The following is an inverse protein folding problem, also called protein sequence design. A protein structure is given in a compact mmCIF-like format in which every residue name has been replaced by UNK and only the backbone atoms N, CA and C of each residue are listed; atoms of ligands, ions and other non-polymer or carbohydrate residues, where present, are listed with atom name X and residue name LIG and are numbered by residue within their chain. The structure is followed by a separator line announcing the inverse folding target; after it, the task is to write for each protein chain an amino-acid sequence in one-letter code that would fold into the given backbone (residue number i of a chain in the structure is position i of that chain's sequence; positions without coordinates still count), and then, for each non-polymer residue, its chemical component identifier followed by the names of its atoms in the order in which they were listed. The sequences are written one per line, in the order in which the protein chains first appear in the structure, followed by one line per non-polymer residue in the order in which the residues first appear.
data_IF_291089759144
#
_entry.id   IF_291089759144
#
_cell.length_a   1.000
_cell.length_b   1.000
_cell.length_c   1.000
_cell.angle_alpha   90.00
_cell.angle_beta   90.00
_cell.angle_gamma   90.00
#
_symmetry.space_group_name_H-M   'P 1'
#
loop_
_entity.id
_entity.type
_entity.pdbx_description
1 polymer ?
#
# COMPACT_ATOMS: atom_id res chain seq x y z
N UNK A 1 -1.45 9.90 13.58
CA UNK A 1 -1.23 8.81 12.38
C UNK A 1 -1.67 8.55 11.07
N UNK A 2 -3.06 8.13 11.04
CA UNK A 2 -4.21 7.84 10.12
C UNK A 2 -4.05 10.00 9.67
N UNK A 3 -4.41 11.11 10.53
CA UNK A 3 -4.95 11.82 10.53
C UNK A 3 -3.88 12.67 9.43
N UNK A 4 -2.54 12.22 9.59
CA UNK A 4 -1.21 13.05 9.05
C UNK A 4 -1.30 12.15 7.92
N UNK A 5 -1.53 11.02 7.52
CA UNK A 5 -1.58 10.52 6.15
C UNK A 5 -2.21 10.77 5.29
N UNK A 6 -3.76 11.15 6.15
CA UNK A 6 -4.99 12.03 5.40
C UNK A 6 -4.24 13.42 4.73
N UNK A 7 -3.77 13.79 5.52
CA UNK A 7 -3.11 15.34 5.58
C UNK A 7 -2.39 15.41 4.27
N UNK A 8 -1.05 14.70 4.19
CA UNK A 8 -0.13 14.23 3.55
C UNK A 8 -0.31 13.97 2.32
N UNK A 9 -1.54 13.28 2.02
CA UNK A 9 -1.91 12.86 0.97
C UNK A 9 -2.58 13.68 0.32
N UNK A 10 -3.36 14.70 0.86
CA UNK A 10 -4.31 15.72 0.44
C UNK A 10 -5.82 15.24 0.05
N UNK A 11 -6.18 14.36 0.56
CA UNK A 11 -7.58 13.67 0.16
C UNK A 11 -8.55 14.20 1.18
N UNK A 12 -9.67 14.48 -0.02
CA UNK A 12 -11.15 14.74 0.62
C UNK A 12 -11.64 13.53 2.06
N UNK A 13 -11.76 13.96 2.97
CA UNK A 13 -12.41 13.48 4.11
C UNK A 13 -13.55 14.02 4.49
N UNK A 14 -14.31 12.38 5.36
CA UNK A 14 -15.50 12.77 5.40
C UNK A 14 -15.22 12.40 7.17
N UNK A 15 -15.98 12.42 8.57
CA UNK A 15 -15.50 11.28 9.59
C UNK A 15 -16.76 11.03 10.08
N UNK A 16 -16.77 9.40 9.69
CA UNK A 16 -17.56 8.58 10.72
C UNK A 16 -17.42 8.59 12.24
N UNK A 17 -18.58 9.25 13.36
CA UNK A 17 -18.35 9.05 14.64
C UNK A 17 -18.61 7.75 14.87
N UNK A 18 -18.10 7.01 15.40
CA UNK A 18 -18.95 5.29 14.98
C UNK A 18 -19.25 5.50 16.85
N UNK A 19 -20.10 3.85 17.32
CA UNK A 19 -20.68 3.70 18.30
C UNK A 19 -21.52 4.65 18.93
N UNK A 20 -22.22 5.47 18.61
CA UNK A 20 -22.86 6.43 19.15
C UNK A 20 -24.88 6.07 19.65
N UNK A 21 -24.18 4.86 19.76
CA UNK A 21 -25.19 3.73 20.74
C UNK A 21 -24.75 3.29 22.10
N UNK A 22 -23.87 3.49 22.19
CA UNK A 22 -22.90 3.38 23.88
C UNK A 22 -23.27 4.35 24.98
N UNK A 23 -24.01 3.91 26.21
CA UNK A 23 -24.48 4.84 26.68
C UNK A 23 -23.22 5.65 27.29
N UNK A 24 -22.08 5.69 27.13
CA UNK A 24 -20.49 6.26 27.39
C UNK A 24 -20.20 7.23 26.08
N UNK A 25 -20.91 7.22 25.33
CA UNK A 25 -20.48 7.74 24.05
C UNK A 25 -20.71 9.14 23.72
N UNK A 26 -19.44 10.17 23.89
CA UNK A 26 -20.01 11.52 23.71
C UNK A 26 -18.86 12.24 22.54
N UNK A 27 -20.13 12.14 21.83
CA UNK A 27 -19.54 13.19 20.63
C UNK A 27 -19.45 14.48 20.66
N UNK A 28 -19.37 15.67 20.98
CA UNK A 28 -18.92 16.45 21.31
C UNK A 28 -17.31 16.78 21.80
N UNK A 29 -16.86 15.30 22.28
CA UNK A 29 -15.72 15.20 23.41
C UNK A 29 -14.74 14.66 21.71
N UNK A 30 -15.24 14.19 20.71
CA UNK A 30 -15.29 13.79 19.57
C UNK A 30 -14.77 14.40 18.91
N UNK A 31 -15.69 15.56 18.60
CA UNK A 31 -15.30 16.89 17.73
C UNK A 31 -14.43 17.36 18.24
N UNK A 32 -14.43 17.69 19.49
CA UNK A 32 -13.37 18.88 20.63
C UNK A 32 -11.99 18.13 20.23
N UNK A 33 -11.58 16.71 19.97
CA UNK A 33 -10.83 16.65 19.45
C UNK A 33 -9.96 16.38 18.33
N UNK A 34 -11.16 15.99 17.08
CA UNK A 34 -10.74 16.54 15.69
C UNK A 34 -9.88 17.92 15.67
N UNK A 35 -10.69 19.29 16.09
CA UNK A 35 -10.31 20.09 16.37
C UNK A 35 -8.94 20.59 16.51
N UNK A 36 -8.46 19.63 17.43
CA UNK A 36 -7.30 19.85 18.20
C UNK A 36 -6.31 18.79 17.23
N UNK A 37 -6.56 18.21 16.30
CA UNK A 37 -5.92 17.65 15.56
C UNK A 37 -6.00 18.62 13.50
N UNK A 38 -6.96 19.82 14.07
CA UNK A 38 -7.04 20.64 12.91
C UNK A 38 -7.82 20.29 11.71
N UNK A 39 -8.43 19.18 12.03
CA UNK A 39 -9.62 18.18 11.70
C UNK A 39 -11.20 19.13 11.98
N UNK A 40 -11.31 20.52 11.58
CA UNK A 40 -12.28 21.43 11.54
C UNK A 40 -14.23 20.95 11.10
N UNK A 41 -14.78 20.39 12.21
CA UNK A 41 -16.65 20.08 11.53
C UNK A 41 -17.04 20.68 10.95
N UNK A 42 -17.77 21.12 10.09
CA UNK A 42 -18.72 21.63 10.00
C UNK A 42 -20.15 22.49 11.00
N UNK A 43 -20.27 21.82 11.80
CA UNK A 43 -20.76 22.11 12.74
C UNK A 43 -19.97 23.10 13.43
N UNK A 44 -19.16 23.20 13.47
CA UNK A 44 -17.68 24.37 14.40
C UNK A 44 -17.46 25.28 13.16
N UNK A 45 -17.92 25.51 12.06
CA UNK A 45 -17.30 26.13 11.30
C UNK A 45 -16.25 26.03 10.14
N UNK A 46 -16.11 24.85 10.04
CA UNK A 46 -14.66 24.01 8.89
C UNK A 46 -15.72 23.40 7.87
N UNK A 47 -14.93 22.85 7.09
CA UNK A 47 -15.34 21.99 5.77
C UNK A 47 -15.59 20.48 5.94
N UNK A 48 -15.61 19.94 6.97
CA UNK A 48 -15.16 18.58 7.21
C UNK A 48 -16.57 18.05 7.29
N UNK A 49 -17.23 17.48 6.84
CA UNK A 49 -18.35 16.32 7.04
C UNK A 49 -18.30 15.49 8.61
N UNK A 50 -18.88 15.66 9.72
CA UNK A 50 -19.16 14.42 9.97
C UNK A 50 -20.25 13.68 10.84
N UNK A 51 -20.19 12.37 10.73
CA UNK A 51 -21.60 12.07 10.55
C UNK A 51 -21.29 11.24 11.72
N UNK A 52 -22.17 11.26 12.80
CA UNK A 52 -23.02 10.11 13.81
C UNK A 52 -23.28 8.84 13.20
N UNK A 53 -22.62 7.88 13.00
CA UNK A 53 -22.85 6.40 12.78
C UNK A 53 -23.12 5.43 14.03
N UNK A 54 -23.72 4.47 14.10
CA UNK A 54 -23.74 3.30 14.57
C UNK A 54 -23.67 1.96 13.60
N UNK A 55 -23.01 0.84 14.01
CA UNK A 55 -22.88 -0.41 12.97
C UNK A 55 -23.80 -1.00 13.04
N UNK A 56 -24.45 -1.21 14.93
CA UNK A 56 -24.90 -1.69 15.45
C UNK A 56 -26.47 -1.97 15.61
N UNK A 57 -26.78 -0.13 15.07
CA UNK A 57 -28.41 -0.04 14.98
C UNK A 57 -28.65 0.18 13.95
N UNK A 58 -27.35 0.11 12.65
CA UNK A 58 -27.69 1.41 11.66
C UNK A 58 -28.12 2.44 11.33
N UNK A 59 -27.74 3.14 12.72
CA UNK A 59 -27.88 4.76 12.82
C UNK A 59 -26.95 5.49 12.03
N UNK A 60 -27.71 6.63 11.19
CA UNK A 60 -27.08 7.27 10.46
C UNK A 60 -25.70 6.38 8.95
N UNK A 61 -26.19 5.88 8.69
CA UNK A 61 -25.22 4.66 7.97
C UNK A 61 -26.18 5.17 6.12
N UNK A 62 -27.38 6.05 6.30
CA UNK A 62 -27.32 6.66 5.21
C UNK A 62 -27.29 7.68 4.94
N UNK A 63 -27.63 8.86 5.99
CA UNK A 63 -26.77 10.08 6.31
C UNK A 63 -25.09 10.04 5.75
N UNK A 64 -24.24 8.55 5.92
CA UNK A 64 -23.01 8.70 5.60
C UNK A 64 -22.77 8.36 4.76
N UNK A 65 -23.89 7.92 3.62
CA UNK A 65 -23.84 7.40 2.27
C UNK A 65 -24.29 8.78 1.43
N UNK A 66 -25.33 9.41 1.40
CA UNK A 66 -25.46 10.74 0.93
C UNK A 66 -24.17 11.25 1.03
N UNK A 67 -23.69 11.62 2.02
CA UNK A 67 -22.62 13.01 2.27
C UNK A 67 -21.45 12.50 1.78
N UNK A 68 -21.17 10.88 1.31
CA UNK A 68 -20.37 10.52 0.12
C UNK A 68 -20.59 10.78 -1.18
N UNK A 69 -21.84 10.76 -1.22
CA UNK A 69 -22.28 11.35 -2.92
C UNK A 69 -22.02 12.23 -2.57
N UNK A 70 -22.15 12.91 -2.17
CA UNK A 70 -22.89 14.84 -2.44
C UNK A 70 -21.18 15.24 -1.98
N UNK A 71 -20.05 14.65 -1.63
CA UNK A 71 -19.17 15.28 -1.72
C UNK A 71 -18.13 14.55 -3.41
N UNK A 72 -18.74 13.38 -3.27
CA UNK A 72 -18.31 12.90 -5.28
C UNK A 72 -19.15 13.73 -6.22
N UNK A 73 -19.96 14.10 -5.69
CA UNK A 73 -20.39 15.50 -6.32
C UNK A 73 -19.87 16.77 -7.21
N UNK A 74 -19.59 16.97 -5.18
CA UNK A 74 -18.83 18.23 -5.33
C UNK A 74 -16.95 18.05 -5.81
N UNK A 75 -16.67 17.48 -5.99
CA UNK A 75 -15.40 16.89 -6.78
C UNK A 75 -15.25 16.38 -7.97
N UNK A 76 -16.48 16.75 -8.60
CA UNK A 76 -16.28 16.76 -10.04
C UNK A 76 -15.56 14.71 -10.69
N UNK A 77 -15.21 14.17 -10.07
CA UNK A 77 -14.44 13.55 -10.19
C UNK A 77 -15.09 12.79 -11.83
N UNK A 78 -13.81 12.56 -12.59
CA UNK A 78 -14.27 12.34 -13.74
C UNK A 78 -13.03 11.69 -14.50
N UNK A 79 -13.17 10.56 -15.14
CA UNK A 79 -12.33 9.10 -15.45
C UNK A 79 -12.00 9.25 -17.20
N UNK A 80 -10.89 9.07 -17.65
CA UNK A 80 -10.79 8.67 -18.69
C UNK A 80 -11.48 7.15 -19.44
N UNK A 81 -12.64 7.11 -20.08
CA UNK A 81 -13.31 5.52 -20.68
C UNK A 81 -12.65 4.68 -21.33
N UNK A 82 -11.75 5.40 -22.21
CA UNK A 82 -10.49 5.02 -23.68
C UNK A 82 -9.27 4.94 -23.13
N UNK A 83 -9.32 4.67 -22.00
CA UNK A 83 -7.41 4.54 -22.22
C UNK A 83 -7.33 2.99 -21.21
N UNK A 84 -5.97 2.39 -21.68
CA UNK A 84 -5.61 1.41 -20.82
C UNK A 84 -6.15 1.63 -19.34
N UNK A 85 -6.20 0.03 -18.89
CA UNK A 85 -5.83 0.03 -17.23
C UNK A 85 -5.12 0.43 -16.69
N UNK A 86 -5.33 1.23 -15.69
CA UNK A 86 -3.92 1.84 -14.50
C UNK A 86 -4.53 1.69 -13.07
N UNK A 87 -3.95 1.44 -12.48
CA UNK A 87 -4.47 1.71 -10.80
C UNK A 87 -2.97 1.35 -9.91
N UNK A 88 -3.72 0.91 -8.31
CA UNK A 88 -2.94 -0.02 -7.50
C UNK A 88 -3.13 -0.82 -7.15
N UNK A 89 -2.25 -1.44 -6.58
CA UNK A 89 -1.88 -2.84 -6.34
C UNK A 89 -2.59 -2.75 -4.37
N UNK A 90 -3.63 -2.79 -4.13
CA UNK A 90 -3.97 -2.94 -2.75
C UNK A 90 -3.63 -4.03 -1.91
N UNK A 91 -3.38 -5.53 -2.48
CA UNK A 91 -2.79 -6.29 -1.57
C UNK A 91 -2.29 -8.10 -2.99
N UNK A 92 -1.51 -8.44 -2.01
CA UNK A 92 -0.85 -9.59 -2.78
C UNK A 92 -1.07 -10.52 -1.88
N UNK A 93 -1.15 -11.86 -2.12
CA UNK A 93 -0.98 -13.03 -1.55
C UNK A 93 -1.17 -14.41 -2.63
N UNK A 94 -0.74 -15.29 -1.63
CA UNK A 94 -0.16 -16.72 -2.61
C UNK A 94 -1.24 -17.75 -1.68
N UNK A 95 -2.54 -17.66 -3.30
CA UNK A 95 -3.00 -19.30 -2.55
C UNK A 95 -2.60 -20.46 -2.87
N UNK A 96 -3.01 -21.29 -2.35
CA UNK A 96 -2.16 -22.61 -2.27
C UNK A 96 -2.77 -23.08 -3.43
N UNK A 97 -3.86 -23.35 -4.07
CA UNK A 97 -4.80 -24.18 -4.96
C UNK A 97 -4.38 -23.00 -6.69
N UNK A 98 -4.83 -21.68 -6.42
CA UNK A 98 -4.90 -20.80 -7.72
C UNK A 98 -3.22 -20.48 -7.75
N UNK A 99 -2.19 -20.04 -6.85
CA UNK A 99 -1.19 -19.51 -6.81
C UNK A 99 -1.12 -18.19 -6.87
N UNK A 100 -0.41 -16.67 -7.53
CA UNK A 100 -0.15 -15.52 -7.01
C UNK A 100 -1.86 -15.14 -7.54
N UNK A 101 -2.50 -14.25 -6.45
CA UNK A 101 -3.16 -13.46 -6.49
C UNK A 101 -2.75 -12.15 -6.17
N UNK A 102 -3.93 -11.46 -6.85
CA UNK A 102 -3.68 -9.42 -6.20
C UNK A 102 -4.82 -8.76 -6.68
N UNK A 103 -5.03 -8.18 -5.21
CA UNK A 103 -6.46 -7.23 -5.23
C UNK A 103 -5.72 -5.79 -5.41
N UNK A 104 -6.60 -5.11 -6.97
CA UNK A 104 -6.29 -4.34 -7.63
C UNK A 104 -7.29 -3.13 -7.61
N UNK A 105 -7.06 -1.86 -7.54
CA UNK A 105 -8.22 -0.81 -7.69
C UNK A 105 -8.39 -0.14 -8.75
N UNK A 106 -8.88 -0.51 -9.57
CA UNK A 106 -8.70 0.50 -11.04
C UNK A 106 -8.93 2.34 -11.19
N UNK A 107 -8.13 2.63 -11.10
CA UNK A 107 -8.27 4.06 -11.05
C UNK A 107 -8.42 4.73 -12.66
N UNK A 108 -7.93 4.32 -13.67
CA UNK A 108 -8.47 4.89 -14.86
C UNK A 108 -8.38 3.28 -15.80
N UNK A 109 -9.55 3.72 -16.89
CA UNK A 109 -9.42 2.79 -18.27
C UNK A 109 -10.18 1.89 -17.39
N UNK A 110 -10.12 0.39 -18.32
CA UNK A 110 -10.78 -0.95 -17.90
C UNK A 110 -9.62 -2.01 -17.63
N UNK A 111 -9.85 -2.87 -17.09
CA UNK A 111 -9.39 -4.14 -16.83
C UNK A 111 -10.09 -5.75 -17.46
N UNK A 112 -9.51 -6.01 -17.98
CA UNK A 112 -10.47 -7.43 -18.99
C UNK A 112 -9.74 -8.44 -18.69
N UNK A 113 -9.98 -10.00 -18.82
CA UNK A 113 -9.90 -10.75 -18.52
C UNK A 113 -9.49 -11.03 -20.40
N UNK A 114 -8.27 -11.81 -20.27
CA UNK A 114 -7.05 -11.91 -21.41
C UNK A 114 -6.10 -10.95 -21.73
N UNK A 115 -6.07 -9.81 -20.99
CA UNK A 115 -4.87 -8.69 -21.20
C UNK A 115 -4.00 -9.14 -20.32
N UNK A 116 -2.75 -8.42 -20.56
CA UNK A 116 -1.72 -8.02 -19.87
C UNK A 116 -1.58 -7.32 -19.08
N UNK A 117 -1.03 -7.32 -17.68
CA UNK A 117 -1.10 -6.93 -16.47
C UNK A 117 0.70 -6.89 -16.21
N UNK A 118 1.34 -5.17 -15.76
CA UNK A 118 2.46 -5.36 -15.52
C UNK A 118 2.26 -4.49 -13.58
N UNK A 119 2.48 -4.98 -12.98
CA UNK A 119 2.94 -4.27 -11.81
C UNK A 119 3.94 -4.36 -10.67
N UNK A 120 4.57 -3.28 -10.40
CA UNK A 120 6.18 -3.02 -10.37
C UNK A 120 6.66 -3.96 -10.94
N UNK A 121 7.29 -4.72 -10.47
CA UNK A 121 8.71 -5.71 -10.82
C UNK A 121 7.29 -6.88 -11.22
N UNK A 122 6.63 -7.20 -11.44
CA UNK A 122 5.68 -8.48 -11.69
C UNK A 122 4.67 -8.10 -13.20
N UNK A 123 4.93 -8.93 -14.02
CA UNK A 123 3.86 -9.25 -14.64
C UNK A 123 3.30 -10.53 -14.78
N UNK A 124 2.12 -10.21 -15.63
CA UNK A 124 1.34 -11.64 -15.83
C UNK A 124 0.12 -11.55 -17.33
N UNK A 125 -0.38 -12.41 -17.55
CA UNK A 125 -1.67 -12.42 -18.42
C UNK A 125 -2.81 -12.69 -17.42
N UNK A 126 -3.57 -11.79 -17.92
CA UNK A 126 -5.31 -11.96 -16.36
C UNK A 126 -5.80 -13.29 -17.31
N UNK A 127 -5.91 -14.33 -16.09
CA UNK A 127 -6.58 -15.15 -16.18
C UNK A 127 -7.98 -15.60 -15.47
N UNK A 128 -8.19 -14.55 -14.77
CA UNK A 128 -9.47 -14.51 -14.21
C UNK A 128 -9.26 -12.99 -12.78
N UNK A 129 -10.65 -12.57 -13.79
CA UNK A 129 -10.73 -11.52 -12.30
C UNK A 129 -12.57 -11.93 -11.62
N UNK A 130 -12.60 -11.33 -10.17
CA UNK A 130 -13.22 -11.56 -9.54
C UNK A 130 -13.75 -10.23 -8.55
N UNK A 131 -14.75 -10.01 -8.51
CA UNK A 131 -15.30 -8.37 -8.04
C UNK A 131 -14.99 -8.86 -6.31
N UNK A 132 -15.55 -7.48 -5.55
CA UNK A 132 -16.04 -7.18 -4.01
C UNK A 132 -16.81 -8.16 -3.48
N UNK A 133 -17.68 -8.92 -4.40
CA UNK A 133 -18.67 -10.14 -4.03
C UNK A 133 -17.94 -11.61 -4.55
N UNK A 134 -17.23 -12.14 -4.46
CA UNK A 134 -16.70 -13.01 -5.04
C UNK A 134 -17.02 -13.72 -6.12
N UNK A 135 -17.51 -12.75 -7.34
CA UNK A 135 -18.31 -13.01 -8.49
C UNK A 135 -17.11 -12.93 -9.87
N UNK A 136 -17.26 -13.96 -10.33
CA UNK A 136 -16.74 -13.86 -11.82
C UNK A 136 -16.84 -12.98 -12.56
N UNK A 137 -16.02 -12.01 -12.96
CA UNK A 137 -16.24 -11.17 -13.84
C UNK A 137 -15.61 -11.05 -15.12
N UNK A 138 -15.98 -10.12 -16.12
CA UNK A 138 -15.02 -10.01 -18.02
C UNK A 138 -14.05 -9.11 -17.91
N UNK A 139 -14.67 -8.03 -17.03
CA UNK A 139 -13.90 -6.83 -17.34
C UNK A 139 -14.24 -5.82 -15.85
N UNK A 140 -13.55 -4.82 -15.39
CA UNK A 140 -13.56 -4.04 -14.43
C UNK A 140 -13.31 -2.88 -14.43
N UNK A 141 -14.24 -1.62 -14.68
CA UNK A 141 -14.10 -0.32 -14.34
C UNK A 141 -13.51 0.39 -13.40
N UNK A 142 -13.31 1.80 -13.88
CA UNK A 142 -12.21 2.54 -12.91
C UNK A 142 -13.30 2.63 -11.62
N UNK A 143 -12.92 2.96 -10.53
CA UNK A 143 -12.82 2.79 -9.09
C UNK A 143 -13.92 1.74 -8.52
N UNK A 144 -13.54 0.42 -8.91
CA UNK A 144 -13.84 -0.93 -8.68
C UNK A 144 -12.99 -1.46 -8.41
N UNK A 145 -12.50 -2.48 -7.44
CA UNK A 145 -11.76 -3.49 -6.88
C UNK A 145 -11.99 -4.95 -7.14
N UNK A 146 -11.08 -5.08 -7.86
CA UNK A 146 -10.93 -6.63 -8.57
C UNK A 146 -9.67 -7.41 -8.02
N UNK A 147 -9.78 -8.93 -7.80
CA UNK A 147 -9.13 -9.40 -7.52
C UNK A 147 -8.54 -9.98 -9.26
N UNK A 148 -7.03 -10.22 -8.93
CA UNK A 148 -6.72 -10.55 -10.51
C UNK A 148 -6.00 -11.95 -9.83
N UNK A 149 -6.39 -13.18 -10.66
CA UNK A 149 -5.22 -14.12 -11.11
C UNK A 149 -4.67 -14.22 -12.62
N UNK A 150 -3.13 -14.82 -12.18
CA UNK A 150 -2.41 -14.38 -13.51
C UNK A 150 -1.07 -13.92 -13.56
N UNK A 151 -0.66 -13.79 -12.18
CA UNK A 151 0.51 -13.07 -11.60
C UNK A 151 1.50 -13.85 -11.67
N UNK A 152 2.85 -13.73 -12.39
CA UNK A 152 4.12 -14.28 -12.03
C UNK A 152 4.30 -14.92 -10.83
N UNK A 153 4.12 -13.84 -9.68
CA UNK A 153 4.46 -14.03 -8.42
C UNK A 153 3.78 -12.75 -7.60
N UNK A 154 3.64 -12.83 -6.43
CA UNK A 154 2.90 -12.16 -5.55
C UNK A 154 3.05 -10.65 -5.63
N UNK A 155 2.30 -9.83 -5.78
CA UNK A 155 2.43 -8.38 -5.96
C UNK A 155 2.76 -7.66 -4.60
N UNK A 156 3.21 -6.38 -4.37
CA UNK A 156 3.41 -5.52 -3.44
C UNK A 156 2.44 -4.60 -2.98
N UNK A 157 1.45 -4.12 -2.47
CA UNK A 157 0.52 -3.45 -1.48
C UNK A 157 1.12 -2.04 -1.97
N UNK A 158 0.47 -1.29 -2.91
CA UNK A 158 1.40 -0.03 -3.20
C UNK A 158 2.03 -0.23 -4.63
N UNK A 159 2.24 -0.76 -5.28
CA UNK A 159 2.65 -1.27 -6.76
C UNK A 159 1.55 -0.49 -7.35
N UNK A 160 2.03 0.24 -8.35
CA UNK A 160 1.56 0.87 -9.41
C UNK A 160 1.18 -0.20 -10.76
N UNK A 161 0.21 -0.31 -11.27
CA UNK A 161 0.10 -1.30 -12.25
C UNK A 161 -0.64 -0.80 -13.53
N UNK A 162 0.27 -1.29 -14.98
CA UNK A 162 -0.29 -1.05 -16.13
C UNK A 162 -0.90 -2.33 -16.92
N UNK A 163 -2.30 -1.48 -17.76
CA UNK A 163 -2.43 -2.99 -18.66
C UNK A 163 -2.03 -2.85 -20.10
N UNK A 164 -1.64 -4.05 -20.37
CA UNK A 164 -1.30 -3.77 -21.94
C UNK A 164 -2.16 -4.75 -23.11
N UNK A 165 -2.56 -4.67 -24.03
CA UNK A 165 -3.39 -5.98 -25.07
C UNK A 165 -2.36 -6.56 -25.46
N UNK A 166 -0.79 -6.55 -25.70
CA UNK A 166 -0.02 -7.58 -26.23
C UNK A 166 1.26 -7.65 -25.05
N UNK A 167 1.40 -8.99 -25.32
CA UNK A 167 2.66 -9.49 -24.13
C UNK A 167 3.98 -8.83 -24.37
N UNK A 168 4.07 -8.68 -26.16
CA UNK A 168 5.21 -7.48 -26.33
C UNK A 168 5.53 -6.50 -25.75
N UNK A 169 3.98 -5.65 -25.87
CA UNK A 169 4.10 -4.30 -24.81
C UNK A 169 4.41 -4.12 -23.40
N UNK A 170 3.87 -5.30 -22.72
CA UNK A 170 3.96 -5.51 -22.08
C UNK A 170 5.76 -5.90 -21.54
N UNK A 171 6.12 -6.69 -21.84
CA UNK A 171 7.74 -7.11 -21.70
C UNK A 171 8.32 -5.87 -21.93
N UNK A 172 8.08 -4.69 -22.66
CA UNK A 172 8.59 -3.63 -23.44
C UNK A 172 8.91 -2.84 -22.03
N UNK A 173 7.50 -2.36 -21.47
CA UNK A 173 7.28 -1.69 -20.23
C UNK A 173 8.06 -2.15 -19.05
N UNK A 174 7.98 -2.90 -18.49
CA UNK A 174 8.26 -3.88 -17.74
C UNK A 174 9.99 -3.88 -17.69
N UNK A 175 10.53 -3.85 -18.98
CA UNK A 175 12.09 -4.06 -19.10
C UNK A 175 12.30 -2.46 -18.59
N UNK A 176 11.79 -1.80 -19.45
CA UNK A 176 11.89 -0.33 -19.13
C UNK A 176 12.16 0.04 -17.52
N UNK A 177 10.82 -0.06 -16.61
CA UNK A 177 11.26 -0.16 -15.11
C UNK A 177 12.37 -0.99 -14.61
N UNK A 178 12.69 -2.15 -15.13
CA UNK A 178 14.00 -2.23 -14.46
C UNK A 178 14.93 -1.85 -14.63
N UNK A 179 15.28 -1.17 -15.76
CA UNK A 179 16.27 -0.30 -16.51
C UNK A 179 16.38 0.85 -15.79
N UNK A 180 15.10 1.58 -15.32
CA UNK A 180 15.37 3.02 -14.72
C UNK A 180 15.48 2.80 -13.14
N UNK A 181 15.20 1.28 -12.41
CA UNK A 181 15.75 0.86 -10.71
C UNK A 181 17.04 0.64 -11.02
N UNK A 182 17.62 -0.07 -12.15
CA UNK A 182 19.11 -0.50 -12.30
C UNK A 182 19.40 0.95 -12.37
N UNK A 183 19.38 1.95 -12.72
CA UNK A 183 20.47 3.32 -13.14
C UNK A 183 20.09 3.90 -12.13
N UNK A 184 18.63 4.32 -11.50
CA UNK A 184 18.45 4.96 -10.00
C UNK A 184 19.16 4.18 -8.48
N UNK A 185 20.05 2.66 -9.02
CA UNK A 185 20.47 2.19 -7.91
C UNK A 185 22.00 2.48 -8.18
N UNK A 186 22.48 2.25 -9.53
CA UNK A 186 24.10 3.04 -9.97
C UNK A 186 24.35 4.56 -9.51
N UNK A 187 22.81 5.09 -9.81
CA UNK A 187 23.58 6.71 -9.24
C UNK A 187 23.36 6.69 -7.19
N UNK A 188 22.61 6.07 -7.19
CA UNK A 188 22.82 6.27 -5.51
C UNK A 188 24.76 5.37 -5.03
N UNK A 189 24.49 4.32 -5.67
CA UNK A 189 26.15 3.76 -5.35
C UNK A 189 27.14 4.84 -5.71
N UNK A 190 26.99 5.70 -6.74
CA UNK A 190 28.17 6.28 -7.52
C UNK A 190 28.55 7.50 -6.03
N UNK A 191 27.23 8.09 -5.32
CA UNK A 191 27.13 9.00 -4.33
C UNK A 191 27.10 8.57 -2.86
N UNK A 192 27.72 7.28 -2.57
CA UNK A 192 28.26 6.66 -1.46
C UNK A 192 28.81 6.61 -1.43
N UNK A 193 29.78 6.57 -1.97
CA UNK A 193 31.87 6.57 -1.88
C UNK A 193 32.64 7.69 -1.20
N UNK A 194 31.98 7.88 0.03
CA UNK A 194 32.51 9.05 0.80
C UNK A 194 32.35 8.52 2.32
N UNK A 195 33.42 7.88 3.06
CA UNK A 195 33.20 7.84 4.30
C UNK A 195 33.09 6.19 5.15
N UNK A 196 33.44 5.52 4.48
CA UNK A 196 33.03 4.03 5.03
C UNK A 196 33.60 3.64 7.01
N UNK A 197 33.84 4.50 7.45
CA UNK A 197 34.31 4.02 8.76
C UNK A 197 33.34 4.03 9.72
N UNK A 198 32.30 4.48 9.58
CA UNK A 198 30.95 5.03 10.48
C UNK A 198 29.68 4.05 10.86
N UNK A 199 30.00 3.46 8.85
CA UNK A 199 28.31 2.93 8.83
C UNK A 199 28.04 1.82 9.89
N UNK A 200 26.91 1.49 10.34
CA UNK A 200 26.58 0.15 11.28
C UNK A 200 25.89 -0.42 10.05
N UNK A 201 26.31 -1.29 9.74
CA UNK A 201 25.38 -2.41 9.00
C UNK A 201 24.52 -3.48 9.58
N UNK A 202 23.51 -3.41 8.85
CA UNK A 202 22.23 -4.44 9.58
C UNK A 202 21.30 -5.23 8.58
N UNK A 203 21.55 -6.48 8.99
CA UNK A 203 20.27 -7.34 8.24
C UNK A 203 19.13 -7.68 9.56
N UNK A 204 18.13 -7.21 8.29
CA UNK A 204 16.94 -7.52 9.45
C UNK A 204 15.67 -9.13 8.85
N UNK A 205 15.60 -9.06 10.19
CA UNK A 205 14.68 -10.46 9.59
C UNK A 205 13.32 -10.70 10.46
N UNK A 206 12.17 -10.31 9.90
CA UNK A 206 10.53 -10.35 10.85
C UNK A 206 10.08 -11.53 10.66
N UNK A 207 8.87 -12.15 11.09
CA UNK A 207 8.17 -12.99 11.20
C UNK A 207 6.76 -12.70 10.08
N UNK A 208 6.90 -11.29 9.66
CA UNK A 208 6.29 -10.60 9.07
C UNK A 208 6.85 -9.49 7.70
N UNK A 209 6.08 -9.65 6.40
CA UNK A 209 6.55 -8.27 5.77
C UNK A 209 6.16 -7.11 6.12
N UNK A 210 4.75 -7.05 7.21
CA UNK A 210 4.46 -5.23 7.74
C UNK A 210 5.53 -5.08 8.90
N UNK A 211 5.84 -6.31 9.45
CA UNK A 211 7.01 -5.73 10.47
C UNK A 211 8.37 -5.66 10.07
N UNK A 212 8.95 -6.14 8.82
CA UNK A 212 9.80 -5.24 8.05
C UNK A 212 10.33 -4.05 7.85
N UNK A 213 8.88 -3.83 7.24
CA UNK A 213 8.80 -1.80 6.79
C UNK A 213 8.48 -1.16 8.24
N UNK A 214 7.55 -1.98 9.36
CA UNK A 214 8.06 -0.71 10.31
C UNK A 214 9.51 -1.24 11.33
N UNK A 215 10.09 -2.25 11.09
CA UNK A 215 11.20 -2.03 11.79
C UNK A 215 12.32 -1.30 11.02
N UNK A 216 12.04 -0.97 9.71
CA UNK A 216 12.76 -0.31 9.24
C UNK A 216 12.34 1.13 9.24
N UNK A 217 11.24 1.97 9.43
CA UNK A 217 10.87 3.32 10.22
C UNK A 217 11.44 3.51 11.01
N UNK A 218 11.22 2.59 12.20
CA UNK A 218 11.74 3.13 13.50
C UNK A 218 13.61 2.61 12.93
N UNK A 219 14.17 2.58 12.72
CA UNK A 219 15.94 2.31 12.32
C UNK A 219 16.05 3.61 11.46
N UNK A 220 15.44 3.98 10.63
CA UNK A 220 15.11 5.66 9.64
C UNK A 220 15.25 6.32 10.49
N UNK A 221 14.42 6.52 11.64
CA UNK A 221 14.39 7.81 12.74
C UNK A 221 15.41 7.41 13.65
N UNK A 222 16.37 6.54 13.93
CA UNK A 222 17.20 6.37 14.81
C UNK A 222 18.42 7.20 14.05
N UNK A 223 18.74 7.52 13.28
CA UNK A 223 19.76 8.10 12.04
C UNK A 223 19.92 9.09 13.61
N UNK A 224 21.42 9.31 14.02
CA UNK A 224 22.13 10.45 14.09
C UNK A 224 23.14 10.31 13.50
N UNK A 225 23.89 11.97 14.16
CA UNK A 225 25.30 12.49 13.13
C UNK A 225 26.68 11.97 13.28
N UNK A 226 26.48 10.97 14.12
CA UNK A 226 27.94 9.99 14.54
C UNK A 226 27.44 8.39 14.12
N UNK A 227 26.60 7.99 13.62
CA UNK A 227 26.39 6.62 13.12
C UNK A 227 25.31 6.75 12.24
N UNK A 228 25.87 6.20 11.00
CA UNK A 228 24.96 6.17 9.78
C UNK A 228 24.33 4.35 9.76
N UNK A 229 22.97 4.21 9.69
CA UNK A 229 22.96 2.51 9.87
C UNK A 229 22.28 2.28 8.75
N UNK A 230 22.98 1.19 7.71
CA UNK A 230 22.58 1.18 7.01
C UNK A 230 22.19 -0.15 6.91
N UNK A 231 20.86 -0.58 6.19
CA UNK A 231 20.49 -1.71 5.94
C UNK A 231 20.51 -2.57 4.83
N UNK A 232 21.80 -3.77 4.90
CA UNK A 232 21.89 -3.99 3.93
C UNK A 232 20.96 -5.16 3.27
N UNK A 233 20.43 -5.95 3.95
CA UNK A 233 18.98 -6.59 3.89
C UNK A 233 17.96 -6.90 4.62
N UNK A 234 16.59 -6.70 3.97
CA UNK A 234 15.45 -7.26 5.10
C UNK A 234 14.77 -8.20 4.36
N UNK A 235 14.00 -8.83 5.32
CA UNK A 235 13.06 -10.06 4.60
C UNK A 235 12.58 -10.72 5.77
N UNK A 236 10.99 -10.75 5.27
CA UNK A 236 10.37 -11.66 6.33
C UNK A 236 10.86 -13.43 6.08
N UNK A 237 10.47 -14.21 7.56
CA UNK A 237 10.76 -15.39 7.21
C UNK A 237 11.69 -15.75 8.80
N UNK A 238 11.75 -17.15 9.01
CA UNK A 238 13.12 -17.44 10.01
C UNK A 238 14.59 -16.64 9.60
N UNK A 239 15.36 -16.95 10.48
CA UNK A 239 17.19 -16.30 10.73
C UNK A 239 17.78 -17.73 9.96
N UNK A 240 18.28 -18.06 8.90
CA UNK A 240 19.16 -19.11 8.12
C UNK A 240 20.50 -19.08 8.31
N UNK A 241 21.23 -19.83 7.86
CA UNK A 241 22.13 -20.14 7.74
C UNK A 241 22.74 -19.07 6.53
N UNK A 242 21.90 -18.70 5.33
CA UNK A 242 23.04 -17.60 4.04
C UNK A 242 22.86 -16.33 4.89
N UNK A 243 21.92 -15.78 5.95
CA UNK A 243 21.72 -14.78 6.42
C UNK A 243 23.02 -14.64 7.40
N UNK A 244 23.67 -15.53 8.04
CA UNK A 244 24.70 -15.08 9.01
C UNK A 244 25.55 -15.41 7.60
N UNK A 245 25.50 -16.15 6.76
CA UNK A 245 26.94 -15.72 5.82
C UNK A 245 26.73 -14.21 5.16
N UNK A 246 26.20 -13.62 4.90
CA UNK A 246 25.78 -12.60 4.49
C UNK A 246 26.08 -11.59 5.58
N UNK A 247 25.91 -12.14 6.63
CA UNK A 247 26.42 -10.98 7.71
C UNK A 247 27.58 -10.89 8.12
N UNK A 248 28.15 -12.21 7.91
CA UNK A 248 29.89 -12.31 7.98
C UNK A 248 30.46 -11.61 6.61
N UNK A 249 29.86 -11.60 5.80
CA UNK A 249 30.24 -11.08 4.59
C UNK A 249 30.34 -9.57 4.60
N UNK A 250 29.63 -9.00 5.00
CA UNK A 250 28.93 -7.57 5.06
C UNK A 250 29.38 -7.06 6.27
N UNK A 251 29.72 -7.63 7.16
CA UNK A 251 30.11 -7.14 8.53
C UNK A 251 28.80 -6.48 9.33
N UNK A 252 28.23 -7.38 9.28
CA UNK A 252 26.73 -6.73 9.71
C UNK A 252 26.12 -7.27 10.36
N UNK A 253 25.60 -6.84 11.23
CA UNK A 253 24.40 -7.36 12.38
C UNK A 253 23.00 -7.88 12.08
N UNK A 254 23.02 -9.12 12.81
CA UNK A 254 21.65 -9.79 12.11
C UNK A 254 20.66 -9.06 13.51
N UNK A 255 19.36 -8.24 13.03
CA UNK A 255 18.17 -8.46 13.84
C UNK A 255 17.50 -9.15 13.52
N UNK A 256 17.13 -10.11 14.20
CA UNK A 256 15.55 -10.50 14.54
C UNK A 256 14.30 -10.35 15.02
N UNK A 257 13.39 -10.21 14.38
CA UNK A 257 12.18 -9.51 14.89
C UNK A 257 11.33 -10.55 14.59
N UNK A 258 10.64 -10.89 16.24
CA UNK A 258 9.30 -12.11 15.84
C UNK A 258 10.02 -13.04 14.79
N UNK A 259 10.84 -13.90 14.70
CA UNK A 259 11.42 -14.69 13.44
C UNK A 259 12.03 -15.44 14.11
N UNK A 260 12.05 -16.87 14.22
CA UNK A 260 12.76 -18.10 14.35
C UNK A 260 13.85 -17.87 14.15
N UNK A 261 14.60 -18.99 14.38
CA UNK A 261 16.19 -19.23 14.13
C UNK A 261 16.17 -20.75 13.83
N UNK A 262 16.37 -21.18 12.15
CA UNK A 262 16.77 -22.06 12.26
C UNK A 262 17.90 -23.08 12.35
N UNK A 263 17.20 -24.34 13.11
CA UNK A 263 18.53 -24.78 13.82
C UNK A 263 19.31 -25.92 12.15
#
# INVERSE_FOLDING_TARGET
EAIDHIKSAGTPLIVAINKCDLPNADVNKVKTQLVEHEIVPEDYGGEIMCVETSATTSKGVDDLLESIVLLGQILELKVPKNVLGQGYVLEGFLDKSKGSLGTILVKEGSVSVGDYIVAGDIMGKIKSLTDGFSRLVKNVSPGAPAQVLGLSSVPKAGDEFKIFKSDKEAKKYHKSLNITKDLTKSIIRDTENEDDENKFRIIIKCGTDGSVDAVKKVLETLRNEDVAIEITHASSGSVNENDVMLASAADAVVIGFQSQIEQ
#
